data_IF_658577670661
#
_entry.id   IF_658577670661
#
_cell.length_a   1.000
_cell.length_b   1.000
_cell.length_c   1.000
_cell.angle_alpha   90.00
_cell.angle_beta   90.00
_cell.angle_gamma   90.00
#
_symmetry.space_group_name_H-M   'P 1'
#
loop_
_entity.id
_entity.type
_entity.pdbx_description
1 polymer ?
#
# COMPACT_ATOMS: atom_id res chain seq x y z
N UNK A 1 -15.15 2.55 -11.98
CA UNK A 1 -14.04 2.04 -10.50
C UNK A 1 -12.58 2.25 -10.09
N UNK A 2 -12.28 2.81 -10.78
CA UNK A 2 -11.02 3.80 -10.17
C UNK A 2 -11.28 5.06 -9.84
N UNK A 3 -11.79 5.56 -9.90
CA UNK A 3 -12.72 6.92 -9.19
C UNK A 3 -12.97 6.49 -7.55
N UNK A 4 -13.84 5.51 -7.53
CA UNK A 4 -14.21 5.21 -6.04
C UNK A 4 -13.29 4.94 -5.10
N UNK A 5 -12.23 4.70 -5.41
CA UNK A 5 -10.69 4.36 -4.91
C UNK A 5 -9.79 5.95 -4.46
N UNK A 6 -9.97 6.55 -5.65
CA UNK A 6 -9.13 8.09 -5.37
C UNK A 6 -10.16 8.75 -4.61
N UNK A 7 -11.48 8.57 -4.30
CA UNK A 7 -12.17 9.74 -3.45
C UNK A 7 -11.62 8.55 -2.03
N UNK A 8 -11.46 7.60 -1.82
CA UNK A 8 -11.38 7.13 -0.40
C UNK A 8 -9.65 7.15 0.10
N UNK A 9 -8.77 7.70 -0.70
CA UNK A 9 -7.09 8.02 -0.04
C UNK A 9 -6.80 9.09 0.82
N UNK A 10 -7.45 10.15 0.73
CA UNK A 10 -7.34 10.92 1.95
C UNK A 10 -7.73 10.18 3.09
N UNK A 11 -8.80 9.38 3.15
CA UNK A 11 -9.18 8.73 4.34
C UNK A 11 -8.77 7.20 5.08
N UNK A 12 -7.55 7.03 4.26
CA UNK A 12 -6.98 5.78 4.35
C UNK A 12 -6.16 5.72 5.47
N UNK A 13 -5.54 4.93 5.87
CA UNK A 13 -4.38 5.03 6.99
C UNK A 13 -2.87 4.59 6.23
N UNK A 14 -2.20 5.06 6.93
CA UNK A 14 -0.70 4.82 6.16
C UNK A 14 -0.14 3.65 5.78
N UNK A 15 -0.77 2.93 6.44
CA UNK A 15 -0.29 1.34 6.57
C UNK A 15 -1.09 0.87 5.33
N UNK A 16 -2.52 1.14 4.78
CA UNK A 16 -3.13 0.53 3.90
C UNK A 16 -3.08 1.61 2.52
N UNK A 17 -2.70 2.83 2.47
CA UNK A 17 -1.62 3.66 1.56
C UNK A 17 -0.39 2.69 0.95
N UNK A 18 0.62 2.21 2.15
CA UNK A 18 1.27 1.42 1.86
C UNK A 18 1.10 0.37 1.11
N UNK A 19 0.53 -0.12 1.46
CA UNK A 19 -0.22 -1.92 1.17
C UNK A 19 -0.92 -2.00 -0.54
N UNK A 20 -1.41 -0.80 -0.46
CA UNK A 20 -2.32 0.07 -1.87
C UNK A 20 -0.91 0.64 -2.84
N UNK A 21 0.05 1.02 -2.85
CA UNK A 21 1.05 1.44 -3.84
C UNK A 21 1.66 0.16 -3.93
N UNK A 22 1.90 -0.91 -3.16
CA UNK A 22 2.97 -2.00 -3.83
C UNK A 22 2.16 -3.09 -4.36
N UNK A 23 0.59 -3.49 -4.31
CA UNK A 23 -0.65 -3.61 -4.70
C UNK A 23 -0.70 -3.10 -6.54
N UNK A 24 -0.39 -1.91 -6.10
CA UNK A 24 -0.60 -0.96 -7.38
C UNK A 24 0.60 -1.46 -8.56
N UNK A 25 1.58 -1.42 -7.95
CA UNK A 25 2.86 -1.64 -8.57
C UNK A 25 3.30 -3.23 -9.16
N UNK A 26 2.46 -4.21 -8.28
CA UNK A 26 2.82 -5.35 -8.83
C UNK A 26 1.75 -5.68 -9.91
N UNK A 27 0.49 -4.83 -9.76
CA UNK A 27 -0.55 -5.18 -10.83
C UNK A 27 -0.31 -4.72 -12.30
N UNK A 28 0.52 -3.49 -12.20
CA UNK A 28 0.85 -3.04 -13.16
C UNK A 28 2.25 -3.61 -13.58
N UNK A 29 3.16 -4.43 -13.05
CA UNK A 29 3.86 -5.16 -14.15
C UNK A 29 3.74 -6.61 -13.93
N UNK A 30 3.09 -7.21 -13.32
CA UNK A 30 2.40 -8.93 -12.97
C UNK A 30 0.93 -8.69 -13.57
N UNK A 31 0.52 -8.09 -13.70
CA UNK A 31 -1.31 -7.85 -13.83
C UNK A 31 -1.89 -8.94 -15.26
N UNK A 32 -2.91 -9.13 -15.33
CA UNK A 32 -3.68 -8.90 -16.56
C UNK A 32 -3.35 -7.75 -17.36
N UNK A 33 -3.25 -7.73 -18.87
CA UNK A 33 -3.48 -6.54 -19.40
C UNK A 33 -4.63 -5.54 -19.16
N UNK A 34 -6.23 -5.69 -18.56
CA UNK A 34 -7.24 -4.98 -17.92
C UNK A 34 -6.20 -4.56 -16.71
N UNK A 35 -5.83 -5.12 -15.30
CA UNK A 35 -5.01 -4.81 -14.34
C UNK A 35 -3.84 -3.46 -14.39
N UNK A 36 -2.90 -4.19 -15.35
CA UNK A 36 -1.82 -3.32 -15.60
C UNK A 36 -2.59 -1.75 -15.79
N UNK A 37 -3.51 -1.81 -16.65
CA UNK A 37 -4.22 -0.30 -17.62
C UNK A 37 -4.77 0.37 -16.74
N UNK A 38 -5.91 -0.53 -15.61
CA UNK A 38 -6.21 -0.14 -14.35
C UNK A 38 -5.10 0.54 -13.21
N UNK A 39 -4.22 -0.35 -13.09
CA UNK A 39 -3.07 0.50 -12.23
C UNK A 39 -2.01 1.21 -12.68
N UNK A 40 -1.87 1.34 -14.01
CA UNK A 40 -0.95 2.60 -14.03
C UNK A 40 -2.18 3.72 -14.66
N UNK A 41 -3.28 3.75 -14.22
CA UNK A 41 -4.05 4.80 -14.62
C UNK A 41 -4.11 5.43 -13.09
N UNK A 42 -4.36 4.68 -12.06
CA UNK A 42 -4.55 4.59 -10.43
C UNK A 42 -2.76 5.59 -9.87
N UNK A 43 -2.08 4.80 -10.30
CA UNK A 43 -0.49 5.16 -9.59
C UNK A 43 -0.07 6.18 -9.64
N UNK A 44 -0.38 7.05 -10.58
CA UNK A 44 -0.05 8.57 -10.45
C UNK A 44 -0.90 9.42 -8.92
N UNK A 45 -2.09 9.08 -9.01
CA UNK A 45 -2.94 9.76 -7.76
C UNK A 45 -2.34 9.27 -6.24
N UNK A 46 -2.31 7.42 -6.23
CA UNK A 46 -1.91 6.91 -5.22
C UNK A 46 -0.79 7.49 -4.86
N UNK A 47 0.54 8.19 -5.73
CA UNK A 47 2.03 8.41 -5.48
C UNK A 47 1.57 9.61 -4.81
N UNK A 48 0.81 10.50 -5.61
CA UNK A 48 0.91 12.05 -5.27
C UNK A 48 0.33 12.13 -3.60
N UNK A 49 -0.70 11.31 -3.36
CA UNK A 49 -1.07 10.85 -1.94
C UNK A 49 -0.11 10.67 -1.21
N UNK A 50 0.58 9.77 -1.52
CA UNK A 50 1.90 9.34 -0.65
C UNK A 50 3.16 10.54 -0.30
N UNK A 51 2.83 11.55 -1.37
CA UNK A 51 4.13 12.17 -1.47
C UNK A 51 3.74 13.26 -0.45
N UNK A 52 2.37 13.81 -0.60
CA UNK A 52 1.54 14.71 0.86
C UNK A 52 1.50 14.37 1.86
N UNK A 53 1.77 13.05 1.82
CA UNK A 53 1.41 12.71 3.32
C UNK A 53 2.92 12.94 3.88
N UNK A 54 3.92 12.18 3.13
CA UNK A 54 5.65 12.62 3.48
C UNK A 54 5.81 14.34 3.65
N UNK A 55 5.53 14.69 2.85
CA UNK A 55 5.82 15.95 3.27
C UNK A 55 4.83 16.48 4.58
N UNK A 56 3.71 16.51 4.79
CA UNK A 56 3.16 16.50 6.28
C UNK A 56 4.11 15.61 6.92
N UNK A 57 4.29 14.53 7.49
CA UNK A 57 5.43 14.04 8.05
C UNK A 57 6.58 14.47 8.26
N UNK A 58 7.45 15.00 7.38
CA UNK A 58 8.60 15.85 7.35
C UNK A 58 8.45 16.79 7.87
N UNK A 59 7.12 17.61 7.84
CA UNK A 59 7.02 18.83 8.49
C UNK A 59 6.66 18.67 9.65
N UNK A 60 6.30 17.63 10.32
CA UNK A 60 5.77 17.32 12.00
C UNK A 60 6.04 15.84 11.62
N UNK A 61 7.45 15.49 12.66
CA UNK A 61 8.00 14.62 13.00
C UNK A 61 6.97 13.44 14.04
N UNK A 62 6.74 12.38 13.66
CA UNK A 62 6.17 11.94 14.79
C UNK A 62 7.41 11.98 15.87
N UNK A 63 7.61 11.80 16.73
CA UNK A 63 8.37 11.07 17.57
C UNK A 63 8.08 9.60 17.91
N UNK A 64 9.15 9.02 17.44
CA UNK A 64 8.92 7.35 17.51
C UNK A 64 9.25 7.07 18.47
N UNK A 65 8.49 6.64 18.94
CA UNK A 65 8.48 4.88 19.96
C UNK A 65 8.76 3.89 18.99
N UNK A 66 9.93 2.81 19.90
CA UNK A 66 10.35 2.12 19.09
C UNK A 66 9.94 1.24 19.26
N UNK A 67 9.56 0.14 17.94
CA UNK A 67 8.54 -1.00 17.53
C UNK A 67 9.64 -1.90 18.18
N UNK A 68 9.15 -2.72 18.78
CA UNK A 68 9.87 -3.94 19.07
C UNK A 68 9.71 -4.82 18.04
N UNK A 69 10.57 -5.42 17.83
CA UNK A 69 11.28 -6.24 16.42
C UNK A 69 11.14 -7.92 17.18
N UNK A 70 10.39 -8.61 16.35
CA UNK A 70 10.40 -9.90 16.05
C UNK A 70 9.79 -10.74 15.91
N UNK A 71 9.19 -11.14 14.92
CA UNK A 71 9.59 -12.51 14.03
C UNK A 71 9.53 -13.71 15.02
N UNK A 72 9.05 -15.21 14.84
CA UNK A 72 8.27 -15.39 13.17
C UNK A 72 7.30 -17.34 13.55
N UNK A 73 7.09 -17.29 12.99
CA UNK A 73 6.70 -18.88 12.72
C UNK A 73 5.45 -19.46 13.25
N UNK A 74 4.00 -19.77 12.36
CA UNK A 74 3.46 -20.74 12.93
C UNK A 74 4.19 -21.98 11.67
N UNK A 75 3.89 -23.11 12.56
CA UNK A 75 4.54 -24.49 11.82
C UNK A 75 3.99 -24.44 10.75
N UNK A 76 4.11 -25.50 9.58
CA UNK A 76 3.15 -26.02 8.56
C UNK A 76 2.42 -27.10 9.13
N UNK A 77 1.03 -27.27 8.00
CA UNK A 77 0.62 -28.33 9.10
C UNK A 77 0.74 -29.94 8.33
N UNK A 78 0.20 -30.58 9.17
CA UNK A 78 1.02 -32.32 8.61
C UNK A 78 0.52 -32.86 7.67
N UNK A 79 1.05 -33.76 6.96
CA UNK A 79 0.59 -34.42 5.54
C UNK A 79 -0.69 -35.27 6.28
N UNK A 80 -1.93 -35.45 5.60
CA UNK A 80 -3.11 -36.05 5.63
C UNK A 80 -2.63 -37.52 4.91
N UNK A 81 -3.62 -38.33 5.15
CA UNK A 81 -3.01 -39.86 5.23
C UNK A 81 -2.73 -40.48 3.77
#
# INVERSE_FOLDING_TARGET
MTTELIDRLPGMVDADLSTLVANAERLARAGTPKQQKAAQAALPAIQAEVAARQEKLAANPPKRAPRASRKAAAPPPAPIP
#
